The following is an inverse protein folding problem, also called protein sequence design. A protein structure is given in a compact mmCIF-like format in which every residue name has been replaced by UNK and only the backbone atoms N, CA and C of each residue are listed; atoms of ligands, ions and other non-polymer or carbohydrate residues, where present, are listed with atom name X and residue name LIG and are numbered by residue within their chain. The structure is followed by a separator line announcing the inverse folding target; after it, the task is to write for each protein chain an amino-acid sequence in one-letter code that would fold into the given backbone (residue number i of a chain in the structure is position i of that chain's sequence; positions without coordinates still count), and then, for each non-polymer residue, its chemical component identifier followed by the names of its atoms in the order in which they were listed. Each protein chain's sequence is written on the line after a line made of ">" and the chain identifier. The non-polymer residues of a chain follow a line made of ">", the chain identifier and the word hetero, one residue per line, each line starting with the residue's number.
data_IF_514442569954
#
_entry.id   IF_514442569954
#
_cell.length_a   1.000
_cell.length_b   1.000
_cell.length_c   1.000
_cell.angle_alpha   90.00
_cell.angle_beta   90.00
_cell.angle_gamma   90.00
#
_symmetry.space_group_name_H-M   'P 1'
#
loop_
_entity.id
_entity.type
_entity.pdbx_description
1 polymer ?
#
# COMPACT_ATOMS: atom_id res chain seq x y z
N UNK A 1 -36.35 -3.78 -8.97
CA UNK A 1 -34.59 -3.70 -8.50
C UNK A 1 -34.42 -3.43 -7.13
N UNK A 2 -33.29 -4.54 -6.71
CA UNK A 2 -32.88 -4.79 -5.42
C UNK A 2 -32.74 -3.13 -4.53
N UNK A 3 -33.15 -3.34 -3.60
CA UNK A 3 -33.31 -1.53 -2.33
C UNK A 3 -31.90 -1.54 -2.22
N UNK A 4 -30.85 -2.07 -2.37
CA UNK A 4 -29.47 -1.54 -2.73
C UNK A 4 -28.92 -0.74 -4.00
N UNK A 5 -29.70 -0.36 -4.26
CA UNK A 5 -29.33 0.47 -5.67
C UNK A 5 -30.30 1.86 -5.78
N UNK A 6 -31.34 1.50 -4.65
CA UNK A 6 -31.77 2.93 -4.11
C UNK A 6 -31.56 4.69 -3.37
N UNK A 7 -30.48 3.76 -2.58
CA UNK A 7 -29.76 5.22 -1.78
C UNK A 7 -28.21 5.55 -2.27
N UNK A 8 -28.20 4.94 -3.35
CA UNK A 8 -26.77 5.43 -4.28
C UNK A 8 -27.06 6.32 -5.34
N UNK A 9 -27.44 6.70 -6.16
CA UNK A 9 -27.32 7.53 -7.19
C UNK A 9 -27.53 8.64 -7.65
N UNK A 10 -26.82 9.74 -6.86
CA UNK A 10 -26.66 10.83 -7.36
C UNK A 10 -25.51 10.87 -8.67
N UNK A 11 -25.92 11.60 -9.69
CA UNK A 11 -25.36 11.70 -11.33
C UNK A 11 -23.57 11.55 -10.89
N UNK A 12 -23.45 12.19 -9.71
CA UNK A 12 -22.01 12.61 -9.44
C UNK A 12 -21.42 11.06 -8.82
N UNK A 13 -21.70 10.37 -8.01
CA UNK A 13 -21.42 9.30 -8.01
C UNK A 13 -21.18 8.27 -8.68
N UNK A 14 -22.09 8.22 -9.95
CA UNK A 14 -22.45 7.57 -10.68
C UNK A 14 -21.53 7.83 -11.71
N UNK A 15 -21.54 9.11 -12.08
CA UNK A 15 -19.90 9.42 -13.00
C UNK A 15 -18.32 9.02 -12.18
N UNK A 16 -18.22 8.95 -10.75
CA UNK A 16 -17.16 8.98 -10.17
C UNK A 16 -17.02 7.55 -10.47
N UNK A 17 -18.34 6.20 -10.20
CA UNK A 17 -17.77 4.83 -10.37
C UNK A 17 -17.66 4.51 -11.43
N UNK A 18 -18.55 5.28 -12.35
CA UNK A 18 -17.92 4.98 -14.01
C UNK A 18 -16.48 5.38 -14.24
N UNK A 19 -15.88 6.51 -13.70
CA UNK A 19 -13.93 6.77 -13.68
C UNK A 19 -13.36 5.98 -13.13
N UNK A 20 -14.05 5.36 -12.33
CA UNK A 20 -13.14 4.44 -11.82
C UNK A 20 -13.21 3.03 -12.51
N UNK A 21 -13.79 2.48 -13.03
CA UNK A 21 -14.01 1.32 -14.09
C UNK A 21 -13.42 1.75 -15.58
N UNK A 22 -13.16 2.57 -15.91
CA UNK A 22 -13.15 3.19 -17.26
C UNK A 22 -11.47 3.47 -16.85
N UNK A 23 -11.33 4.67 -16.10
CA UNK A 23 -9.81 5.29 -15.99
C UNK A 23 -9.21 4.67 -14.69
N UNK A 24 -9.73 4.48 -13.20
CA UNK A 24 -8.75 4.58 -12.00
C UNK A 24 -8.09 3.09 -12.39
N UNK A 25 -8.82 2.12 -12.74
CA UNK A 25 -8.21 0.81 -12.51
C UNK A 25 -6.99 0.36 -13.19
N UNK A 26 -6.76 1.24 -14.29
CA UNK A 26 -5.78 1.24 -15.38
C UNK A 26 -4.30 1.71 -14.30
N UNK A 27 -4.56 2.60 -13.40
CA UNK A 27 -3.62 3.15 -12.79
C UNK A 27 -3.31 2.81 -11.57
N UNK A 28 -4.31 1.24 -11.15
CA UNK A 28 -4.27 0.63 -9.91
C UNK A 28 -3.14 -0.53 -9.56
N UNK A 29 -2.64 -1.33 -10.34
CA UNK A 29 -1.52 -2.37 -10.57
C UNK A 29 -1.21 -2.95 -11.67
N UNK A 30 -1.23 -3.80 -11.21
CA UNK A 30 -1.03 -5.10 -12.79
C UNK A 30 -2.36 -5.68 -13.29
N UNK A 31 -2.65 -6.46 -14.76
CA UNK A 31 -3.24 -6.63 -15.59
C UNK A 31 -3.91 -7.73 -14.70
N UNK A 32 -3.87 -8.53 -13.86
CA UNK A 32 -4.70 -9.37 -13.16
C UNK A 32 -5.20 -8.75 -11.74
N UNK A 33 -4.89 -7.59 -11.01
CA UNK A 33 -5.01 -6.94 -10.12
C UNK A 33 -6.49 -5.65 -10.54
N UNK A 34 -6.17 -5.73 -12.36
CA UNK A 34 -7.25 -4.65 -12.90
C UNK A 34 -7.85 -5.66 -13.15
N UNK A 35 -8.03 -7.26 -13.99
CA UNK A 35 -9.27 -7.95 -14.12
C UNK A 35 -10.02 -7.99 -12.57
N UNK A 36 -9.69 -8.44 -11.32
CA UNK A 36 -9.93 -8.82 -9.69
C UNK A 36 -11.08 -7.31 -9.83
N UNK A 37 -10.22 -5.98 -9.88
CA UNK A 37 -11.33 -4.77 -9.88
C UNK A 37 -12.34 -4.95 -10.71
N UNK A 38 -12.31 -4.88 -11.97
CA UNK A 38 -13.74 -5.18 -13.15
C UNK A 38 -14.66 -6.14 -12.15
N UNK A 39 -14.13 -6.90 -12.24
CA UNK A 39 -14.72 -8.44 -11.83
C UNK A 39 -15.76 -7.33 -10.17
N UNK A 40 -15.16 -6.98 -9.69
CA UNK A 40 -15.82 -7.05 -8.50
C UNK A 40 -16.46 -5.79 -8.33
N UNK A 41 -16.26 -4.55 -9.44
CA UNK A 41 -17.05 -3.14 -9.86
C UNK A 41 -18.58 -3.33 -10.35
N UNK A 42 -18.92 -4.61 -11.14
CA UNK A 42 -20.18 -4.70 -11.48
C UNK A 42 -21.35 -5.08 -10.64
N UNK A 43 -20.89 -5.70 -9.91
CA UNK A 43 -22.15 -6.48 -8.94
C UNK A 43 -21.66 -6.18 -7.68
N UNK A 44 -20.40 -6.56 -7.04
CA UNK A 44 -20.33 -6.35 -5.77
C UNK A 44 -19.71 -5.26 -4.97
N UNK A 45 -19.58 -4.50 -6.16
CA UNK A 45 -19.64 -2.85 -5.44
C UNK A 45 -20.52 -2.18 -5.00
N UNK A 46 -22.26 -2.60 -5.60
CA UNK A 46 -23.39 -2.53 -5.02
C UNK A 46 -23.70 -2.99 -3.79
N UNK A 47 -23.49 -4.94 -3.68
CA UNK A 47 -23.46 -5.23 -2.23
C UNK A 47 -22.97 -5.11 -0.84
N UNK A 48 -21.67 -4.12 -1.47
CA UNK A 48 -21.02 -3.87 -0.03
C UNK A 48 -20.82 -3.11 -0.01
N UNK A 49 -21.77 -1.88 0.67
CA UNK A 49 -21.42 -0.18 0.84
C UNK A 49 -19.86 0.27 1.83
N UNK A 50 -19.55 -0.18 2.24
CA UNK A 50 -17.53 0.05 2.84
C UNK A 50 -17.30 0.61 1.50
N UNK A 51 -16.99 -1.01 0.57
CA UNK A 51 -16.37 -1.28 -0.59
C UNK A 51 -16.98 0.18 -1.44
N UNK A 52 -17.64 0.40 -1.89
CA UNK A 52 -18.47 1.19 -2.43
C UNK A 52 -18.08 2.50 -2.20
N UNK A 53 -18.12 2.74 -0.68
CA UNK A 53 -17.55 4.55 -0.52
C UNK A 53 -16.24 4.67 -0.87
N UNK A 54 -15.12 3.33 -0.46
CA UNK A 54 -13.36 3.38 -0.36
C UNK A 54 -13.66 3.56 -1.74
N UNK A 55 -13.96 2.87 -3.09
CA UNK A 55 -14.30 3.06 -4.26
C UNK A 55 -14.32 4.53 -4.84
N UNK A 56 -15.41 5.27 -4.07
CA UNK A 56 -15.56 6.50 -4.53
C UNK A 56 -14.96 7.28 -4.15
N UNK A 57 -14.29 7.04 -2.97
CA UNK A 57 -12.92 8.26 -2.31
C UNK A 57 -11.45 7.99 -3.67
N UNK A 58 -11.13 6.83 -3.79
CA UNK A 58 -10.56 6.43 -4.68
C UNK A 58 -10.58 7.05 -5.81
N UNK A 59 -11.86 7.21 -6.68
CA UNK A 59 -12.24 7.97 -7.75
C UNK A 59 -12.04 9.42 -7.75
N UNK A 60 -12.40 10.10 -7.17
CA UNK A 60 -12.40 11.66 -6.63
C UNK A 60 -11.05 11.65 -6.44
N UNK A 61 -10.00 11.49 -5.49
CA UNK A 61 -9.15 10.81 -5.53
C UNK A 61 -8.28 11.56 -6.70
N UNK A 62 -8.74 10.22 -7.61
CA UNK A 62 -7.85 10.35 -8.74
C UNK A 62 -8.00 11.73 -9.42
N UNK A 63 -9.15 11.45 -9.74
CA UNK A 63 -9.91 12.77 -10.40
C UNK A 63 -9.28 14.60 -10.01
N UNK A 64 -9.24 14.34 -8.75
CA UNK A 64 -8.51 15.29 -8.33
C UNK A 64 -6.94 14.84 -8.92
N UNK A 65 -6.47 14.05 -8.99
CA UNK A 65 -4.58 14.12 -9.10
C UNK A 65 -4.67 14.72 -10.82
N UNK A 66 -5.55 13.90 -11.29
CA UNK A 66 -5.42 14.76 -12.89
C UNK A 66 -5.51 15.98 -12.92
N UNK A 67 -5.86 16.66 -12.41
CA UNK A 67 -6.49 18.01 -12.51
C UNK A 67 -5.26 19.18 -11.86
N UNK A 68 -4.47 18.16 -11.08
CA UNK A 68 -3.24 19.22 -10.87
C UNK A 68 -3.43 20.04 -11.19
N UNK A 69 -2.37 21.21 -11.24
CA UNK A 69 -2.49 22.61 -10.97
C UNK A 69 -3.43 23.16 -11.93
N UNK A 70 -4.00 22.73 -12.54
CA UNK A 70 -5.37 23.26 -13.69
C UNK A 70 -6.76 23.50 -13.03
N UNK A 71 -6.45 23.51 -11.32
CA UNK A 71 -7.77 23.76 -10.92
C UNK A 71 -7.94 25.31 -11.01
N UNK A 72 -8.79 25.69 -12.27
CA UNK A 72 -9.29 27.13 -12.25
C UNK A 72 -10.45 27.57 -11.51
N UNK A 73 -11.57 26.28 -11.20
CA UNK A 73 -12.86 26.52 -10.87
C UNK A 73 -13.05 26.35 -9.24
N UNK A 74 -12.24 25.71 -8.76
CA UNK A 74 -12.04 25.40 -7.10
C UNK A 74 -12.67 24.08 -7.70
N UNK A 75 -12.61 22.84 -8.20
CA UNK A 75 -13.34 21.73 -8.24
C UNK A 75 -12.21 20.67 -7.96
N UNK A 76 -11.19 20.97 -7.54
CA UNK A 76 -10.28 20.50 -7.02
C UNK A 76 -10.90 20.21 -4.98
N UNK A 77 -11.28 21.46 -4.68
CA UNK A 77 -11.66 21.56 -3.40
C UNK A 77 -12.79 20.87 -3.07
N UNK A 78 -13.95 20.46 -4.06
CA UNK A 78 -15.25 19.92 -3.68
C UNK A 78 -14.68 18.27 -4.17
N UNK A 79 -13.67 18.08 -5.13
CA UNK A 79 -13.32 16.59 -4.90
C UNK A 79 -12.75 15.87 -3.45
N UNK A 80 -11.38 17.07 -2.98
CA UNK A 80 -11.10 16.46 -1.90
C UNK A 80 -11.81 16.18 -0.90
N UNK A 81 -13.18 17.18 -0.99
CA UNK A 81 -13.92 17.26 0.48
C UNK A 81 -15.01 15.85 0.01
N UNK A 82 -15.23 15.51 -1.49
CA UNK A 82 -15.50 13.95 -1.09
C UNK A 82 -15.01 12.92 -1.37
N UNK A 83 -13.61 13.11 -1.71
CA UNK A 83 -12.88 12.03 -0.89
C UNK A 83 -12.60 11.64 0.72
N UNK A 84 -12.53 12.62 0.86
CA UNK A 84 -12.56 12.14 2.78
C UNK A 84 -14.15 12.13 3.20
N UNK A 85 -15.03 12.69 3.28
CA UNK A 85 -16.09 11.88 3.34
C UNK A 85 -16.86 10.54 2.69
N UNK A 86 -16.38 10.11 1.71
CA UNK A 86 -16.25 8.83 1.23
C UNK A 86 -15.28 7.81 1.91
N UNK A 87 -13.72 8.27 2.50
CA UNK A 87 -13.22 8.09 3.06
C UNK A 87 -13.53 7.38 4.11
N UNK A 88 -13.69 8.38 5.21
CA UNK A 88 -14.84 8.12 6.22
C UNK A 88 -15.78 7.27 6.75
N UNK A 89 -16.44 7.64 5.99
CA UNK A 89 -17.38 6.53 5.59
C UNK A 89 -17.36 5.41 5.23
N UNK A 90 -16.53 4.97 4.73
CA UNK A 90 -15.87 3.79 4.06
C UNK A 90 -15.02 2.87 4.93
N UNK A 91 -14.46 3.79 5.78
CA UNK A 91 -13.28 3.25 6.99
C UNK A 91 -14.45 2.89 8.02
N UNK A 92 -15.36 3.12 8.34
CA UNK A 92 -16.44 3.14 9.14
C UNK A 92 -17.04 2.35 8.80
N UNK A 93 -17.84 1.72 7.81
CA UNK A 93 -18.45 0.80 7.35
C UNK A 93 -17.65 -0.48 7.55
N UNK A 94 -16.24 -0.38 7.43
CA UNK A 94 -15.45 -1.58 6.64
C UNK A 94 -15.09 -2.05 8.33
N UNK A 95 -14.55 -1.30 9.05
CA UNK A 95 -14.59 -1.10 10.83
C UNK A 95 -15.41 -2.13 11.56
N UNK A 96 -16.55 -2.15 11.04
CA UNK A 96 -17.61 -3.00 11.41
C UNK A 96 -17.92 -3.53 10.85
N UNK A 97 -18.15 -4.17 9.89
CA UNK A 97 -17.82 -5.35 9.13
C UNK A 97 -16.54 -6.14 9.39
N UNK A 98 -15.59 -5.60 9.75
CA UNK A 98 -14.57 -6.51 10.36
C UNK A 98 -15.10 -7.16 11.78
N UNK A 99 -15.47 -6.09 12.53
CA UNK A 99 -15.66 -6.27 13.92
C UNK A 99 -16.65 -6.93 14.29
N UNK A 100 -18.01 -6.59 13.67
CA UNK A 100 -19.05 -7.71 13.74
C UNK A 100 -19.15 -8.86 13.29
N UNK A 101 -17.99 -9.46 12.65
CA UNK A 101 -17.93 -10.56 11.99
C UNK A 101 -19.19 -10.95 11.32
N UNK A 102 -19.39 -10.12 10.37
CA UNK A 102 -21.34 -10.21 10.16
C UNK A 102 -21.36 -11.69 9.14
N UNK A 103 -21.85 -12.67 9.76
CA UNK A 103 -21.92 -14.00 9.33
C UNK A 103 -23.09 -13.91 8.44
N UNK A 104 -23.99 -13.02 8.61
CA UNK A 104 -25.06 -12.69 7.45
C UNK A 104 -24.83 -11.58 6.26
N UNK A 105 -23.68 -11.28 6.27
CA UNK A 105 -23.17 -9.99 5.42
C UNK A 105 -22.73 -10.75 3.98
N UNK A 106 -23.24 -11.56 3.24
CA UNK A 106 -23.24 -12.12 2.04
C UNK A 106 -22.29 -13.35 2.50
N UNK A 107 -22.74 -14.57 2.40
CA UNK A 107 -22.51 -16.06 2.43
C UNK A 107 -21.10 -15.91 0.94
N UNK A 108 -20.29 -16.41 1.41
CA UNK A 108 -18.61 -17.06 0.98
C UNK A 108 -18.10 -15.81 -0.18
N UNK A 109 -17.70 -15.81 -1.68
CA UNK A 109 -16.81 -15.27 -2.02
C UNK A 109 -16.75 -13.95 -2.27
N UNK A 110 -18.18 -13.52 -2.27
CA UNK A 110 -18.44 -12.26 -2.47
C UNK A 110 -17.96 -11.14 -1.25
N UNK A 111 -17.75 -11.59 -0.19
CA UNK A 111 -18.06 -10.90 1.04
C UNK A 111 -16.21 -11.11 1.14
N UNK A 112 -15.45 -12.12 0.98
CA UNK A 112 -13.80 -11.77 0.63
C UNK A 112 -13.23 -11.25 -0.57
N UNK A 113 -14.13 -11.38 -1.50
CA UNK A 113 -13.52 -9.97 -2.57
C UNK A 113 -13.59 -8.55 -2.17
N UNK A 114 -14.82 -8.20 -1.83
CA UNK A 114 -14.93 -7.22 -0.78
C UNK A 114 -13.61 -6.51 0.25
N UNK A 115 -13.95 -7.47 1.13
CA UNK A 115 -12.60 -7.37 2.26
C UNK A 115 -11.24 -7.10 1.63
N UNK A 116 -11.14 -8.24 0.35
CA UNK A 116 -9.36 -7.76 0.33
C UNK A 116 -9.64 -6.64 -0.59
N UNK A 117 -10.28 -5.95 -1.38
CA UNK A 117 -10.30 -5.05 -2.14
C UNK A 117 -10.52 -3.54 -1.19
N UNK A 118 -11.52 -3.23 -0.45
CA UNK A 118 -11.55 -2.76 0.40
C UNK A 118 -10.29 -2.42 1.04
N UNK A 119 -9.53 -3.80 1.81
CA UNK A 119 -8.05 -3.61 2.79
C UNK A 119 -6.91 -2.92 1.39
N UNK A 120 -7.24 -3.40 -0.48
CA UNK A 120 -6.32 -3.00 -0.63
C UNK A 120 -6.49 -1.13 -0.94
N UNK A 121 -7.65 -1.31 -1.62
CA UNK A 121 -7.99 0.50 -1.79
C UNK A 121 -7.87 1.41 -0.59
N UNK A 122 -7.72 0.97 0.94
CA UNK A 122 -7.57 1.58 2.07
C UNK A 122 -5.71 1.42 2.14
N UNK A 123 -5.12 0.84 1.47
CA UNK A 123 -3.58 1.25 1.55
C UNK A 123 -3.39 2.01 0.89
N UNK A 124 -4.12 1.69 -0.81
CA UNK A 124 -3.77 3.35 -1.83
C UNK A 124 -3.82 4.39 -1.10
N UNK A 125 -4.96 4.48 -0.55
CA UNK A 125 -5.91 5.75 0.02
C UNK A 125 -4.82 6.65 1.23
N UNK A 126 -3.95 5.47 1.82
CA UNK A 126 -3.02 5.88 2.92
C UNK A 126 -1.72 6.42 2.20
N UNK A 127 -1.12 6.05 1.30
CA UNK A 127 -0.50 6.61 0.06
C UNK A 127 -0.78 8.04 -0.12
N UNK A 128 -1.83 8.39 -0.51
CA UNK A 128 -2.49 9.46 -0.97
C UNK A 128 -2.94 10.56 0.13
N UNK A 129 -3.02 10.24 1.41
CA UNK A 129 -3.17 11.02 2.19
C UNK A 129 -2.00 11.43 2.90
N UNK A 130 -0.89 10.51 3.12
CA UNK A 130 0.77 10.91 3.69
C UNK A 130 1.16 11.54 2.49
N UNK A 131 0.52 11.55 0.95
CA UNK A 131 0.91 12.31 -0.04
C UNK A 131 0.76 14.45 0.54
N UNK A 132 -0.43 14.32 0.98
CA UNK A 132 -0.53 15.91 1.23
C UNK A 132 0.36 16.42 2.17
N UNK A 133 0.36 17.93 2.01
CA UNK A 133 1.06 18.77 3.19
C UNK A 133 0.84 18.24 4.33
N UNK A 134 1.27 18.24 4.95
CA UNK A 134 0.68 18.21 6.65
C UNK A 134 -0.07 19.33 6.92
N UNK A 135 -0.94 19.63 7.20
CA UNK A 135 -1.58 20.68 7.99
C UNK A 135 -0.72 21.09 9.27
N UNK A 136 0.15 22.27 8.88
CA UNK A 136 1.61 22.22 9.49
C UNK A 136 1.39 22.36 11.27
N UNK A 137 0.19 22.10 12.04
CA UNK A 137 0.44 21.85 13.04
C UNK A 137 0.10 20.58 13.62
N UNK A 138 0.05 19.57 13.14
CA UNK A 138 -0.35 18.48 13.57
C UNK A 138 1.28 17.55 13.78
N UNK A 139 1.62 17.56 12.10
CA UNK A 139 2.62 16.70 12.06
C UNK A 139 4.11 17.08 12.35
N UNK A 140 4.59 18.65 13.33
CA UNK A 140 5.74 19.15 14.23
C UNK A 140 6.36 17.84 14.97
N UNK A 141 4.93 17.68 15.83
CA UNK A 141 5.69 16.67 17.06
C UNK A 141 5.65 15.09 16.99
N UNK A 142 5.03 14.68 16.12
CA UNK A 142 5.52 13.42 15.29
C UNK A 142 7.03 12.76 15.24
N UNK A 143 7.63 12.07 15.67
CA UNK A 143 8.68 11.52 14.82
C UNK A 143 8.51 10.39 13.88
N UNK A 144 9.61 10.24 13.09
CA UNK A 144 9.49 9.78 11.55
C UNK A 144 9.32 7.75 12.06
N UNK A 145 9.69 7.41 13.12
CA UNK A 145 9.34 6.18 13.17
C UNK A 145 7.96 5.92 13.23
N UNK A 146 7.41 6.80 14.21
CA UNK A 146 5.99 7.15 14.56
C UNK A 146 4.58 7.04 13.55
N UNK A 147 5.75 7.89 12.51
CA UNK A 147 4.51 7.96 11.00
C UNK A 147 4.69 6.64 10.28
N UNK A 148 6.09 6.03 10.24
CA UNK A 148 6.31 4.72 9.50
C UNK A 148 5.59 3.79 9.95
N UNK A 149 5.17 3.63 11.37
CA UNK A 149 4.79 2.64 12.27
C UNK A 149 2.79 2.70 11.81
N UNK A 150 2.39 4.29 11.98
CA UNK A 150 1.00 4.34 11.41
C UNK A 150 0.66 3.68 9.96
N UNK A 151 1.86 4.37 9.08
CA UNK A 151 1.83 3.93 7.66
C UNK A 151 1.61 2.63 7.25
N UNK A 152 2.79 2.00 8.45
CA UNK A 152 2.71 0.35 7.80
C UNK A 152 1.66 -0.70 8.39
N UNK A 153 0.69 -0.21 9.88
CA UNK A 153 0.01 -0.67 10.03
C UNK A 153 -1.29 -0.32 8.99
N UNK A 154 -1.35 0.18 8.19
CA UNK A 154 -2.15 0.30 7.31
C UNK A 154 -2.16 -0.96 5.83
N UNK A 155 -0.93 -0.81 5.66
CA UNK A 155 0.07 -1.78 4.96
C UNK A 155 -0.37 -3.42 5.02
N UNK A 156 -0.44 -3.73 6.45
CA UNK A 156 -0.16 -4.71 7.01
C UNK A 156 -1.87 -5.59 7.37
N UNK A 157 -2.83 -4.78 6.97
CA UNK A 157 -4.08 -5.26 7.03
C UNK A 157 -4.45 -7.02 6.16
N UNK A 158 -3.76 -7.32 4.93
CA UNK A 158 -3.96 -7.75 4.43
C UNK A 158 -3.65 -9.52 5.43
N UNK A 159 -2.35 -9.78 5.91
CA UNK A 159 -2.63 -11.01 6.53
C UNK A 159 -3.19 -11.13 7.41
N UNK A 160 -3.76 -9.49 8.68
CA UNK A 160 -4.96 -9.47 9.54
C UNK A 160 -6.19 -10.27 8.95
N UNK A 161 -7.03 -9.86 7.85
CA UNK A 161 -8.06 -9.89 6.74
C UNK A 161 -8.31 -11.48 6.94
N UNK A 162 -6.79 -12.03 6.08
CA UNK A 162 -6.70 -13.68 6.05
C UNK A 162 -6.43 -14.54 6.96
N UNK A 163 -6.09 -14.48 8.20
CA UNK A 163 -6.23 -14.58 9.08
C UNK A 163 -7.15 -14.78 9.84
N UNK A 164 -8.29 -13.62 10.00
CA UNK A 164 -9.46 -13.65 10.52
C UNK A 164 -10.23 -14.38 9.52
N UNK A 165 -10.46 -14.38 8.25
CA UNK A 165 -11.31 -14.72 7.33
C UNK A 165 -11.43 -16.02 6.59
N UNK A 166 -9.94 -16.29 6.58
CA UNK A 166 -9.59 -17.90 6.01
C UNK A 166 -8.74 -17.66 4.57
N UNK A 167 -8.76 -18.90 4.19
CA UNK A 167 -7.64 -18.64 2.79
C UNK A 167 -8.96 -17.84 1.65
N UNK A 168 -8.09 -17.91 0.36
CA UNK A 168 -9.18 -17.38 -0.54
C UNK A 168 -10.16 -18.76 -1.13
N UNK A 169 -11.12 -18.40 -1.61
CA UNK A 169 -12.64 -19.16 -2.02
C UNK A 169 -11.57 -19.35 -3.22
N UNK A 170 -11.77 -20.84 -3.97
CA UNK A 170 -11.39 -21.44 -5.32
C UNK A 170 -12.21 -20.73 -6.12
N UNK A 171 -13.02 -19.37 -6.32
CA UNK A 171 -13.70 -18.95 -7.55
C UNK A 171 -13.48 -17.48 -6.95
N UNK A 172 -12.75 -17.01 -5.95
CA UNK A 172 -12.20 -15.86 -6.07
C UNK A 172 -11.56 -14.70 -7.11
N UNK A 173 -12.11 -13.53 -7.45
CA UNK A 173 -11.52 -12.81 -8.19
C UNK A 173 -9.92 -12.43 -7.86
N UNK A 174 -9.60 -12.38 -6.74
CA UNK A 174 -8.42 -11.88 -6.18
C UNK A 174 -6.59 -13.31 -6.47
N UNK A 175 -7.73 -14.30 -6.58
CA UNK A 175 -6.74 -15.79 -7.11
C UNK A 175 -5.95 -15.40 -7.66
N UNK A 176 -5.78 -15.24 -9.19
CA UNK A 176 -4.50 -14.54 -9.97
C UNK A 176 -3.80 -13.42 -9.01
N UNK A 177 -4.20 -12.62 -8.52
CA UNK A 177 -3.19 -12.19 -7.69
C UNK A 177 -2.20 -12.42 -6.57
N UNK A 178 -3.20 -13.00 -5.85
CA UNK A 178 -2.64 -13.83 -4.89
C UNK A 178 -1.55 -14.69 -5.03
N UNK A 179 -1.55 -15.62 -6.12
CA UNK A 179 -0.88 -16.72 -6.57
C UNK A 179 0.55 -15.84 -7.17
N UNK A 180 0.69 -14.99 -7.80
CA UNK A 180 1.46 -14.08 -8.51
C UNK A 180 2.24 -14.06 -7.17
N UNK A 181 2.08 -13.86 -6.03
CA UNK A 181 3.20 -13.37 -4.38
C UNK A 181 3.35 -14.84 -4.27
N UNK A 182 3.41 -15.88 -4.30
CA UNK A 182 3.63 -17.43 -3.88
C UNK A 182 5.09 -17.19 -5.22
N UNK A 183 6.02 -17.48 -4.49
CA UNK A 183 7.73 -17.60 -5.00
C UNK A 183 7.72 -18.76 -5.40
N UNK A 184 6.71 -19.42 -5.02
CA UNK A 184 6.99 -21.04 -5.56
C UNK A 184 7.95 -21.31 -7.17
N UNK A 185 6.87 -20.71 -8.23
CA UNK A 185 7.20 -20.81 -9.94
C UNK A 185 8.38 -20.20 -10.25
N UNK A 186 9.69 -19.74 -9.22
CA UNK A 186 10.45 -18.95 -9.92
C UNK A 186 10.67 -17.51 -11.04
N UNK A 187 9.34 -17.04 -11.43
CA UNK A 187 8.97 -17.18 -12.61
C UNK A 187 9.11 -15.04 -12.77
N UNK A 188 10.01 -14.80 -11.81
CA UNK A 188 10.88 -13.54 -11.87
C UNK A 188 12.01 -13.47 -13.16
N UNK A 189 11.48 -12.96 -13.86
CA UNK A 189 12.83 -12.70 -14.93
C UNK A 189 14.06 -11.86 -14.33
N UNK A 190 15.34 -12.43 -13.67
CA UNK A 190 16.33 -11.88 -13.33
C UNK A 190 16.95 -11.30 -14.81
N UNK A 191 16.90 -9.77 -14.17
CA UNK A 191 17.50 -8.81 -15.50
C UNK A 191 18.54 -8.36 -14.19
N UNK A 192 20.09 -8.71 -14.62
CA UNK A 192 20.97 -7.98 -13.99
C UNK A 192 21.22 -6.45 -13.94
N UNK A 193 19.82 -5.69 -13.18
CA UNK A 193 20.53 -4.41 -13.19
C UNK A 193 20.95 -4.13 -11.70
N UNK A 194 21.95 -4.09 -11.36
CA UNK A 194 23.07 -4.05 -10.47
C UNK A 194 22.63 -2.47 -9.98
N UNK A 195 21.34 -2.19 -9.84
CA UNK A 195 20.96 -0.78 -8.90
C UNK A 195 22.22 -0.70 -7.18
N UNK A 196 22.07 0.46 -7.05
CA UNK A 196 23.40 1.06 -5.87
C UNK A 196 22.64 0.66 -4.45
N UNK A 197 21.06 0.21 -4.43
CA UNK A 197 20.69 -0.13 -3.62
C UNK A 197 20.81 -1.25 -3.50
N UNK A 198 20.76 -2.52 -4.04
CA UNK A 198 21.59 -3.91 -4.25
C UNK A 198 22.92 -4.21 -3.75
N UNK A 199 23.68 -3.49 -3.69
CA UNK A 199 25.15 -3.67 -3.08
C UNK A 199 25.24 -2.65 -1.58
N UNK A 200 24.07 -1.89 -1.60
CA UNK A 200 23.40 -1.49 0.30
C UNK A 200 23.09 -2.99 0.68
N UNK A 201 22.44 -3.64 -0.17
CA UNK A 201 21.80 -4.92 0.85
C UNK A 201 22.56 -5.79 0.77
N UNK A 202 23.22 -5.98 0.07
CA UNK A 202 24.73 -7.15 -0.01
C UNK A 202 25.46 -6.84 0.96
N UNK A 203 26.06 -5.65 1.21
CA UNK A 203 26.98 -5.36 2.27
C UNK A 203 26.53 -5.51 3.28
N UNK A 204 25.09 -4.72 3.47
CA UNK A 204 24.24 -4.25 5.28
C UNK A 204 23.98 -6.07 4.95
N UNK A 205 23.66 -7.52 4.41
CA UNK A 205 23.18 -8.45 4.45
C UNK A 205 24.82 -9.19 5.12
N UNK A 206 25.67 -9.30 4.63
CA UNK A 206 27.58 -9.93 5.07
C UNK A 206 27.28 -9.21 6.60
N UNK A 207 27.71 -8.16 6.73
CA UNK A 207 27.69 -7.75 7.90
C UNK A 207 27.09 -7.62 9.18
N UNK A 208 25.72 -8.26 9.16
CA UNK A 208 24.83 -9.33 10.00
C UNK A 208 24.78 -10.48 9.92
N UNK A 209 25.18 -11.28 9.40
CA UNK A 209 25.24 -12.42 9.01
C UNK A 209 26.07 -13.17 9.90
N UNK A 210 27.06 -12.69 10.66
CA UNK A 210 27.75 -13.00 11.79
C UNK A 210 27.19 -12.40 13.23
N UNK A 211 26.33 -12.36 13.38
CA UNK A 211 25.68 -11.39 14.77
C UNK A 211 24.46 -12.39 15.50
N UNK A 212 24.75 -12.48 16.94
CA UNK A 212 23.82 -14.02 17.41
C UNK A 212 22.47 -12.83 18.30
N UNK A 213 22.74 -11.37 18.03
CA UNK A 213 21.57 -10.99 18.75
C UNK A 213 20.24 -11.14 18.35
N UNK A 214 18.87 -11.00 18.23
CA UNK A 214 17.57 -10.98 18.53
C UNK A 214 17.41 -9.75 17.18
N UNK A 215 17.62 -8.79 17.39
CA UNK A 215 17.12 -7.51 16.65
C UNK A 215 17.86 -7.99 15.08
N UNK A 216 19.43 -8.25 15.16
CA UNK A 216 20.23 -8.94 13.76
C UNK A 216 19.19 -9.71 13.21
N UNK A 217 18.81 -10.68 13.76
CA UNK A 217 18.25 -12.22 13.58
C UNK A 217 16.97 -11.06 12.47
N UNK A 218 16.23 -10.50 13.19
CA UNK A 218 14.53 -9.75 12.49
C UNK A 218 15.22 -9.18 11.58
N UNK A 219 16.47 -7.97 11.48
CA UNK A 219 17.34 -7.27 10.12
C UNK A 219 17.70 -8.21 9.16
N UNK A 220 18.01 -9.19 9.93
CA UNK A 220 18.58 -10.48 8.52
C UNK A 220 17.05 -10.79 7.71
N UNK A 221 16.03 -11.16 8.50
CA UNK A 221 14.83 -12.05 7.91
C UNK A 221 14.06 -10.61 6.95
N UNK A 222 14.54 -9.67 7.32
CA UNK A 222 14.01 -8.30 6.51
C UNK A 222 14.85 -7.97 5.19
N UNK A 223 16.04 -8.08 5.47
CA UNK A 223 16.99 -7.71 4.21
C UNK A 223 17.26 -9.18 3.36
N UNK A 224 16.69 -10.27 3.63
CA UNK A 224 17.11 -11.45 2.84
C UNK A 224 15.64 -11.28 1.96
N UNK A 225 14.53 -11.46 2.74
CA UNK A 225 13.50 -11.08 1.84
C UNK A 225 13.14 -9.94 0.71
N UNK A 226 14.48 -9.04 1.31
CA UNK A 226 14.11 -7.62 0.32
C UNK A 226 15.23 -7.83 -1.20
N UNK A 227 16.43 -8.59 -0.85
CA UNK A 227 17.64 -8.88 -1.80
C UNK A 227 17.11 -9.28 -3.07
N UNK A 228 15.69 -10.12 -3.04
CA UNK A 228 15.50 -10.59 -4.41
C UNK A 228 14.38 -9.61 -5.18
N UNK A 229 13.57 -8.60 -4.37
CA UNK A 229 12.96 -7.73 -5.10
C UNK A 229 13.90 -6.55 -5.81
N UNK A 230 15.00 -6.45 -5.32
CA UNK A 230 15.84 -5.02 -5.96
C UNK A 230 16.44 -5.88 -7.28
N UNK A 231 16.82 -7.38 -7.40
CA UNK A 231 17.06 -7.57 -9.03
C UNK A 231 15.91 -7.00 -9.74
N UNK A 232 14.73 -7.16 -9.59
CA UNK A 232 13.75 -6.76 -10.60
C UNK A 232 13.73 -5.83 -11.24
N UNK A 233 13.62 -5.28 -12.33
CA UNK A 233 13.12 -4.24 -13.28
C UNK A 233 11.79 -4.16 -13.36
N UNK A 234 11.02 -3.62 -11.44
CA UNK A 234 10.18 -2.95 -11.03
C UNK A 234 9.04 -2.11 -12.28
N UNK A 235 8.04 -2.76 -12.39
CA UNK A 235 7.36 -2.29 -12.76
C UNK A 235 5.28 -2.52 -11.82
N UNK A 236 4.18 -2.27 -12.79
CA UNK A 236 3.14 -1.89 -12.19
C UNK A 236 2.69 -3.84 -11.67
N UNK A 237 3.45 -4.91 -12.78
CA UNK A 237 2.52 -6.28 -12.43
C UNK A 237 3.67 -7.15 -11.46
N UNK A 238 4.73 -6.17 -10.70
CA UNK A 238 5.33 -6.34 -9.08
C UNK A 238 4.69 -5.98 -8.07
N UNK A 239 3.84 -5.05 -8.14
CA UNK A 239 2.92 -4.48 -7.12
C UNK A 239 2.38 -5.56 -5.99
N UNK A 240 2.00 -6.74 -6.33
CA UNK A 240 1.82 -7.61 -5.32
C UNK A 240 2.41 -8.99 -4.46
N UNK A 241 3.65 -8.46 -5.46
CA UNK A 241 5.49 -9.21 -4.98
C UNK A 241 5.65 -8.09 -3.60
N UNK A 242 5.33 -6.89 -3.88
CA UNK A 242 6.07 -5.66 -3.27
C UNK A 242 5.11 -5.30 -1.67
N UNK A 243 3.90 -5.78 -2.22
CA UNK A 243 2.94 -5.83 -0.83
C UNK A 243 2.77 -6.98 0.14
N UNK A 244 3.22 -7.98 -0.89
CA UNK A 244 3.17 -9.16 -0.14
C UNK A 244 4.81 -9.41 0.96
N UNK A 245 6.07 -8.88 0.52
CA UNK A 245 7.03 -8.12 1.14
C UNK A 245 6.46 -7.48 2.74
N UNK A 246 5.87 -6.08 2.68
CA UNK A 246 5.51 -5.74 3.69
C UNK A 246 4.97 -6.26 4.71
N UNK A 247 3.60 -7.14 4.09
CA UNK A 247 2.73 -8.26 4.89
C UNK A 247 3.74 -9.18 5.51
N UNK A 248 4.72 -9.90 5.11
CA UNK A 248 5.41 -10.83 5.59
C UNK A 248 6.21 -10.38 6.31
N UNK A 249 6.89 -9.15 6.66
CA UNK A 249 8.12 -8.47 7.56
C UNK A 249 7.64 -7.71 8.41
N UNK A 250 6.26 -7.58 8.40
CA UNK A 250 5.53 -6.29 9.24
C UNK A 250 5.98 -6.88 10.62
N UNK A 251 5.83 -7.82 11.15
CA UNK A 251 5.81 -8.17 12.64
C UNK A 251 7.59 -7.70 12.95
N UNK A 252 8.19 -7.81 12.09
CA UNK A 252 9.71 -7.66 12.29
C UNK A 252 10.20 -6.56 12.26
N UNK A 253 9.76 -5.87 11.34
CA UNK A 253 9.64 -4.24 11.07
C UNK A 253 8.91 -3.73 12.32
N UNK A 254 7.63 -3.81 12.67
CA UNK A 254 7.08 -3.23 13.87
C UNK A 254 7.82 -2.92 14.91
N UNK A 255 8.60 -4.16 15.53
CA UNK A 255 9.27 -4.35 16.39
C UNK A 255 10.85 -3.48 16.57
N UNK A 256 11.36 -3.29 15.15
CA UNK A 256 12.50 -2.52 15.05
C UNK A 256 11.94 -1.16 15.31
N UNK A 257 11.42 -0.60 14.16
CA UNK A 257 10.62 0.28 14.15
C UNK A 257 10.22 1.17 16.18
N UNK A 258 9.53 0.33 16.71
CA UNK A 258 9.27 0.62 17.89
C UNK A 258 10.69 0.66 19.13
N UNK A 259 11.40 0.39 18.15
CA UNK A 259 12.81 0.16 19.19
C UNK A 259 13.66 1.24 18.85
N UNK A 260 12.90 1.87 17.49
CA UNK A 260 14.13 3.26 17.00
C UNK A 260 14.95 3.10 16.18
N UNK A 261 14.94 1.73 15.57
CA UNK A 261 16.71 1.07 14.57
C UNK A 261 16.32 2.02 13.61
N UNK A 262 17.65 3.01 13.47
CA UNK A 262 18.03 3.63 11.74
C UNK A 262 18.09 2.50 10.92
N UNK A 263 18.74 1.28 11.25
CA UNK A 263 19.20 -0.54 10.47
C UNK A 263 17.60 -0.30 9.90
N UNK A 264 16.52 -0.36 10.02
CA UNK A 264 15.34 -1.06 10.11
C UNK A 264 14.61 0.28 9.11
N UNK A 265 14.99 1.66 9.58
CA UNK A 265 14.45 2.25 8.17
C UNK A 265 15.43 2.71 7.57
N UNK A 266 16.65 2.08 7.08
CA UNK A 266 17.49 1.89 5.61
C UNK A 266 16.45 1.12 5.11
N UNK A 267 16.57 -0.16 5.54
CA UNK A 267 15.47 -1.35 4.79
C UNK A 267 14.44 -0.95 4.03
N UNK A 268 13.46 -0.14 5.29
CA UNK A 268 11.84 0.03 4.71
C UNK A 268 12.38 1.30 3.58
N UNK A 269 13.37 2.23 3.69
CA UNK A 269 13.65 3.17 2.55
C UNK A 269 14.08 2.71 1.00
N UNK A 270 14.93 1.60 1.44
CA UNK A 270 14.85 0.35 0.29
C UNK A 270 13.90 0.07 -0.65
N UNK A 271 12.68 -0.63 0.03
CA UNK A 271 11.43 -0.97 -0.03
C UNK A 271 10.63 0.26 -0.63
N UNK A 272 10.35 0.88 0.12
CA UNK A 272 9.25 2.71 -0.74
C UNK A 272 10.31 2.97 -2.06
N UNK A 273 11.55 3.02 -1.77
CA UNK A 273 11.65 3.40 -3.61
C UNK A 273 11.60 2.13 -4.69
N UNK A 274 11.53 1.08 -3.94
CA UNK A 274 10.75 -0.15 -5.28
C UNK A 274 9.90 0.09 -5.38
N UNK A 275 8.62 0.49 -4.48
CA UNK A 275 7.58 1.12 -4.68
C UNK A 275 7.23 2.48 -5.46
N UNK A 276 8.21 3.37 -5.44
CA UNK A 276 7.87 4.52 -5.97
C UNK A 276 8.63 4.11 -7.56
N UNK A 277 9.00 3.16 -8.13
CA UNK A 277 9.91 2.59 -9.33
C UNK A 277 8.68 2.11 -10.18
N UNK A 278 7.58 1.88 -9.52
CA UNK A 278 6.82 1.33 -10.11
C UNK A 278 6.05 2.62 -10.66
N UNK A 279 6.01 3.87 -10.60
CA UNK A 279 5.22 4.83 -11.27
C UNK A 279 3.79 5.24 -10.81
N UNK A 280 3.05 4.36 -10.23
CA UNK A 280 1.85 4.66 -9.82
C UNK A 280 1.04 5.63 -8.95
N UNK A 281 0.17 6.81 -9.85
CA UNK A 281 0.19 8.33 -9.10
C UNK A 281 -0.19 7.86 -7.32
N UNK A 282 -0.83 7.09 -7.44
CA UNK A 282 -1.06 6.95 -5.49
C UNK A 282 0.18 6.76 -4.68
N UNK A 283 1.08 5.95 -5.07
CA UNK A 283 2.20 5.68 -4.47
C UNK A 283 3.62 6.89 -4.69
N UNK A 284 3.65 7.48 -5.41
CA UNK A 284 4.66 8.74 -5.93
C UNK A 284 4.79 9.37 -5.16
N UNK A 285 3.89 10.12 -4.57
CA UNK A 285 3.98 11.10 -3.73
C UNK A 285 3.99 11.09 -2.41
N UNK A 286 3.21 10.33 -2.10
CA UNK A 286 3.13 9.60 -0.49
C UNK A 286 4.69 8.46 -0.09
N UNK A 287 5.06 7.87 -1.21
CA UNK A 287 6.49 7.21 -0.94
C UNK A 287 7.59 8.28 -1.05
N UNK A 288 7.01 9.39 -1.77
CA UNK A 288 8.58 10.41 -1.91
C UNK A 288 8.88 11.31 -0.46
N UNK A 289 7.54 11.59 -0.02
CA UNK A 289 8.01 12.44 1.23
C UNK A 289 7.63 11.42 2.36
N UNK A 290 7.65 10.32 2.58
CA UNK A 290 7.97 9.31 3.62
C UNK A 290 9.72 8.96 3.16
N UNK A 291 10.31 9.22 2.06
CA UNK A 291 11.68 8.62 1.72
C UNK A 291 12.07 10.12 2.07
N UNK A 292 11.74 11.20 2.27
CA UNK A 292 12.49 12.11 2.23
C UNK A 292 12.75 12.47 4.14
N UNK A 293 11.37 12.06 4.57
CA UNK A 293 11.64 12.08 6.34
C UNK A 293 12.91 11.10 6.87
N UNK A 294 12.66 9.81 6.07
CA UNK A 294 13.53 9.28 6.42
C UNK A 294 15.03 9.59 6.40
N UNK A 295 15.35 9.70 4.90
CA UNK A 295 16.26 10.81 4.87
C UNK A 295 17.16 11.64 5.38
N UNK A 296 15.98 12.77 5.57
CA UNK A 296 16.49 13.57 6.49
C UNK A 296 17.48 13.47 8.21
N UNK A 297 16.01 12.48 8.79
CA UNK A 297 16.60 11.11 10.44
C UNK A 297 18.13 10.60 9.91
N UNK A 298 18.36 9.77 8.72
CA UNK A 298 18.99 9.01 8.71
C UNK A 298 20.41 9.72 8.09
N UNK A 299 20.22 11.21 7.85
CA UNK A 299 21.45 11.78 7.39
C UNK A 299 22.26 12.59 8.61
N UNK A 300 21.17 12.55 9.91
CA UNK A 300 21.42 12.89 11.17
C UNK A 300 22.37 11.52 11.89
N UNK A 301 21.93 10.49 12.00
CA UNK A 301 22.11 9.33 12.05
C UNK A 301 23.97 9.14 12.69
N UNK A 302 24.14 8.89 13.95
CA UNK A 302 25.22 8.71 14.81
C UNK A 302 25.92 7.46 14.30
N UNK A 303 25.82 6.10 13.53
CA UNK A 303 26.43 5.17 13.32
C UNK A 303 26.62 5.48 11.64
N UNK A 304 28.26 5.51 11.69
CA UNK A 304 29.01 5.46 10.58
C UNK A 304 28.55 4.55 9.54
N UNK A 305 28.55 3.24 9.85
CA UNK A 305 28.04 2.90 8.68
C UNK A 305 26.61 2.71 7.97
N UNK A 306 26.11 3.06 8.79
CA UNK A 306 24.45 3.65 8.31
C UNK A 306 24.91 5.16 7.42
N UNK A 307 25.92 5.98 8.01
CA UNK A 307 26.18 7.21 6.99
C UNK A 307 26.72 6.22 5.66
N UNK A 308 27.46 5.58 6.21
CA UNK A 308 27.97 4.93 4.53
C UNK A 308 27.21 4.74 3.23
N UNK A 309 26.49 3.39 4.05
CA UNK A 309 25.42 2.67 2.85
C UNK A 309 24.20 3.60 2.69
N UNK A 310 23.84 4.61 3.51
CA UNK A 310 23.23 5.72 3.21
C UNK A 310 23.63 6.87 2.22
N UNK A 311 25.20 7.18 2.27
CA UNK A 311 25.65 8.06 1.28
C UNK A 311 25.83 6.95 0.23
N UNK A 312 25.73 5.76 -0.02
CA UNK A 312 25.94 4.73 -1.04
C UNK A 312 24.85 5.13 -2.21
N UNK A 313 23.49 5.38 -1.23
CA UNK A 313 22.30 5.30 -1.93
C UNK A 313 21.86 6.51 -2.76
N UNK A 314 22.90 7.48 -2.42
CA UNK A 314 22.58 9.58 -2.87
C UNK A 314 23.23 9.52 -3.86
N UNK A 315 24.51 8.73 -4.08
CA UNK A 315 25.64 9.01 -5.34
C UNK A 315 24.69 8.57 -6.39
#
# INVERSE_FOLDING_TARGET
>A
MPDCYRSAASPDALAALQHFQEVTTHGLGGPNFRAAMLTIGDRTAYCSPYLRHVILAVSYAHQNFLLGERDHDGKAAGLRLATTSHWQRGLQLFGRALSERDETATSGRVHYDSLIATTFLTTMMTFCQHAQPADVSQTQDSDVFTRILEFMTTVGGFPAVRSAFGEPVESSAWTPVLDSTDDKTGGVDVVEDRTERLAVIETYLQRFDASQSETDGLLLTIGRALAPLLHLQISAIHMPILFAFAGRTWSAFQTLLRQQDDRALLLFSCWLGLLRRTGRWWVMMGATVQLDDINEHLAKSTDQAILSLYGSMRA
#
